data_IF_577423047536
#
_entry.id   IF_577423047536
#
_cell.length_a   1.000
_cell.length_b   1.000
_cell.length_c   1.000
_cell.angle_alpha   90.00
_cell.angle_beta   90.00
_cell.angle_gamma   90.00
#
_symmetry.space_group_name_H-M   'P 1'
#
loop_
_entity.id
_entity.type
_entity.pdbx_description
1 polymer ?
#
# COMPACT_ATOMS: atom_id res chain seq x y z
N UNK A 1 -47.70 12.55 -14.64
CA UNK A 1 -46.03 13.60 -14.99
C UNK A 1 -45.06 13.68 -13.49
N UNK A 2 -45.81 13.47 -12.62
CA UNK A 2 -44.63 13.45 -11.33
C UNK A 2 -44.19 12.18 -11.22
N UNK A 3 -44.22 11.52 -10.88
CA UNK A 3 -44.28 9.78 -10.91
C UNK A 3 -43.12 9.63 -12.15
N UNK A 4 -43.29 9.81 -13.96
CA UNK A 4 -42.17 9.62 -14.45
C UNK A 4 -41.43 10.91 -14.76
N UNK A 5 -40.83 11.98 -13.47
CA UNK A 5 -39.62 12.39 -13.50
C UNK A 5 -38.92 11.68 -12.25
N UNK A 6 -39.68 11.69 -10.89
CA UNK A 6 -39.01 11.14 -10.37
C UNK A 6 -38.46 9.28 -10.84
N UNK A 7 -39.02 9.01 -11.74
CA UNK A 7 -38.49 7.49 -12.29
C UNK A 7 -36.86 7.76 -12.89
N UNK A 8 -37.09 8.86 -13.68
CA UNK A 8 -36.15 9.41 -14.74
C UNK A 8 -34.83 10.03 -13.64
N UNK A 9 -35.43 10.17 -12.62
CA UNK A 9 -34.36 11.50 -11.47
C UNK A 9 -33.53 9.95 -10.84
N UNK A 10 -34.09 9.30 -10.52
CA UNK A 10 -33.81 8.08 -9.72
C UNK A 10 -33.28 7.36 -10.33
N UNK A 11 -33.21 6.72 -11.99
CA UNK A 11 -32.47 6.11 -12.98
C UNK A 11 -30.87 7.09 -13.08
N UNK A 12 -30.79 8.46 -13.37
CA UNK A 12 -29.82 9.05 -13.33
C UNK A 12 -29.36 8.94 -11.89
N UNK A 13 -30.16 9.31 -10.86
CA UNK A 13 -28.57 9.33 -9.60
C UNK A 13 -28.02 7.74 -9.27
N UNK A 14 -28.63 6.77 -10.14
CA UNK A 14 -28.06 5.34 -9.76
C UNK A 14 -27.18 5.31 -10.96
N UNK A 15 -27.06 6.00 -12.19
CA UNK A 15 -25.97 5.29 -12.76
C UNK A 15 -24.94 6.61 -12.60
N UNK A 16 -25.44 7.95 -12.15
CA UNK A 16 -23.85 9.00 -11.29
C UNK A 16 -23.39 8.16 -10.41
N UNK A 17 -24.06 7.22 -9.59
CA UNK A 17 -23.24 6.97 -8.34
C UNK A 17 -22.34 5.62 -8.88
N UNK A 18 -22.86 4.87 -9.78
CA UNK A 18 -22.46 3.85 -10.13
C UNK A 18 -21.30 4.37 -10.99
N UNK A 19 -21.44 5.44 -12.29
CA UNK A 19 -20.15 5.55 -12.63
C UNK A 19 -19.03 6.82 -11.93
N UNK A 20 -19.35 6.79 -10.66
CA UNK A 20 -18.22 7.86 -9.64
C UNK A 20 -17.70 6.69 -8.65
N UNK A 21 -18.39 5.43 -8.15
CA UNK A 21 -17.68 4.32 -7.97
C UNK A 21 -16.48 4.06 -9.06
N UNK A 22 -17.16 3.73 -9.95
CA UNK A 22 -15.85 2.91 -11.15
C UNK A 22 -14.90 3.98 -11.29
N UNK A 23 -14.90 5.43 -11.52
CA UNK A 23 -13.89 6.76 -11.63
C UNK A 23 -13.04 6.38 -10.34
N UNK A 24 -13.41 5.72 -9.42
CA UNK A 24 -12.69 5.85 -8.28
C UNK A 24 -11.70 4.74 -8.37
N UNK A 25 -12.46 3.10 -8.31
CA UNK A 25 -11.95 1.98 -8.91
C UNK A 25 -10.55 2.05 -9.25
N UNK A 26 -10.88 2.54 -10.82
CA UNK A 26 -10.16 3.20 -11.85
C UNK A 26 -8.95 3.56 -11.68
N UNK A 27 -8.96 4.99 -11.16
CA UNK A 27 -8.15 5.70 -10.77
C UNK A 27 -6.96 5.22 -8.97
N UNK A 28 -7.91 3.72 -8.40
CA UNK A 28 -6.92 3.52 -7.29
C UNK A 28 -6.43 2.10 -8.06
N UNK A 29 -6.32 1.59 -9.06
CA UNK A 29 -5.62 0.26 -9.60
C UNK A 29 -4.62 1.03 -10.33
N UNK A 30 -4.40 2.31 -11.21
CA UNK A 30 -3.61 3.12 -11.98
C UNK A 30 -2.96 3.55 -10.86
N UNK A 31 -2.76 3.96 -9.55
CA UNK A 31 -2.32 3.96 -8.73
C UNK A 31 -1.65 2.70 -8.13
N UNK A 32 -1.75 1.63 -8.56
CA UNK A 32 -1.09 0.64 -8.04
C UNK A 32 -0.04 0.09 -8.99
N UNK A 33 0.15 0.90 -10.02
CA UNK A 33 0.86 0.63 -11.41
C UNK A 33 0.58 -0.25 -12.44
N UNK A 34 0.34 -0.16 -13.50
CA UNK A 34 -0.52 -1.38 -14.08
C UNK A 34 0.72 -1.91 -14.90
N UNK A 35 1.68 -1.76 -14.35
CA UNK A 35 2.80 -2.77 -14.12
C UNK A 35 3.78 -3.16 -13.53
N UNK A 36 2.73 -3.35 -12.23
CA UNK A 36 3.41 -3.64 -11.44
C UNK A 36 2.92 -4.95 -10.87
N UNK A 37 3.61 -6.06 -10.22
CA UNK A 37 3.16 -7.26 -9.41
C UNK A 37 2.74 -6.75 -7.82
N UNK A 38 1.90 -7.04 -7.14
CA UNK A 38 2.57 -6.60 -6.04
C UNK A 38 2.11 -8.37 -5.10
N UNK A 39 3.35 -8.45 -4.33
CA UNK A 39 2.96 -9.81 -3.11
C UNK A 39 2.38 -9.50 -1.47
N UNK A 40 1.51 -9.64 -1.91
CA UNK A 40 1.22 -9.11 -0.10
C UNK A 40 1.08 -10.57 0.98
N UNK A 41 1.65 -10.74 2.00
CA UNK A 41 1.30 -11.69 2.98
C UNK A 41 0.32 -11.61 3.23
N UNK A 42 -0.03 -13.48 3.41
CA UNK A 42 -1.76 -13.92 3.99
C UNK A 42 -1.38 -14.14 5.56
N UNK A 43 -2.70 -13.88 6.21
CA UNK A 43 -2.97 -13.55 7.11
C UNK A 43 -3.29 -15.02 7.30
N UNK A 44 -2.60 -15.78 7.76
CA UNK A 44 -1.96 -17.56 8.26
C UNK A 44 -3.12 -17.67 9.91
N UNK A 45 -4.05 -18.37 9.69
CA UNK A 45 -4.80 -18.22 11.27
C UNK A 45 -3.96 -18.77 11.86
N UNK A 46 -4.58 -18.29 13.48
CA UNK A 46 -3.84 -18.19 14.80
C UNK A 46 -3.01 -19.73 14.79
N UNK A 47 -4.08 -20.77 15.11
CA UNK A 47 -3.95 -22.56 15.43
C UNK A 47 -3.18 -22.76 14.51
N UNK A 48 -2.72 -22.36 12.70
CA UNK A 48 -1.26 -22.68 12.12
C UNK A 48 -0.49 -21.90 11.66
N UNK A 49 -0.26 -21.19 12.51
CA UNK A 49 0.69 -19.91 12.42
C UNK A 49 1.89 -20.33 12.93
N UNK A 50 2.10 -21.50 14.26
CA UNK A 50 3.09 -21.80 14.57
C UNK A 50 3.66 -22.99 13.65
N UNK A 51 3.15 -23.83 12.91
CA UNK A 51 3.87 -24.97 12.13
C UNK A 51 3.72 -24.29 11.04
N UNK A 52 2.97 -23.34 10.01
CA UNK A 52 3.54 -23.08 9.27
C UNK A 52 4.76 -21.80 9.30
N UNK A 53 5.05 -21.03 10.35
CA UNK A 53 6.62 -20.66 10.63
C UNK A 53 7.72 -21.63 11.10
N UNK A 54 7.34 -23.04 11.16
CA UNK A 54 8.22 -24.28 11.15
C UNK A 54 9.12 -24.14 9.49
N UNK A 55 8.24 -23.81 8.59
CA UNK A 55 8.36 -23.80 7.08
C UNK A 55 8.59 -22.98 6.33
N UNK A 56 8.15 -21.91 6.51
CA UNK A 56 8.07 -20.31 6.32
C UNK A 56 8.11 -19.35 7.10
N UNK A 57 9.08 -18.17 7.34
CA UNK A 57 9.06 -17.07 8.08
C UNK A 57 8.44 -15.97 7.23
N UNK A 58 7.56 -16.46 6.15
CA UNK A 58 6.88 -15.22 5.43
C UNK A 58 7.54 -14.43 4.58
N UNK A 59 6.70 -13.26 3.86
CA UNK A 59 7.39 -12.52 2.79
C UNK A 59 8.98 -12.26 4.02
N UNK A 60 9.80 -11.95 3.04
CA UNK A 60 11.21 -11.30 3.85
C UNK A 60 12.46 -11.03 2.62
N UNK A 61 13.31 -10.14 3.08
CA UNK A 61 14.20 -9.78 2.82
C UNK A 61 15.08 -11.05 1.52
N UNK A 62 14.75 -12.08 2.29
CA UNK A 62 15.33 -13.17 1.15
C UNK A 62 14.52 -13.53 -0.61
N UNK A 63 13.51 -13.16 -0.33
CA UNK A 63 12.51 -13.03 -1.12
C UNK A 63 12.72 -12.00 -2.18
N UNK A 64 12.82 -10.93 -1.62
CA UNK A 64 13.20 -9.67 -2.54
C UNK A 64 14.42 -9.65 -3.30
N UNK A 65 15.23 -10.45 -2.99
CA UNK A 65 17.13 -10.76 -3.23
C UNK A 65 16.41 -11.76 -4.47
N UNK A 66 15.89 -12.78 -4.21
CA UNK A 66 15.80 -14.04 -5.00
C UNK A 66 14.85 -13.26 -6.10
N UNK A 67 13.93 -12.73 -6.14
CA UNK A 67 12.79 -11.97 -7.36
C UNK A 67 14.00 -11.20 -8.06
N UNK A 68 14.97 -10.29 -7.87
CA UNK A 68 15.62 -9.20 -8.09
C UNK A 68 17.07 -9.91 -8.62
N UNK A 69 17.45 -11.21 -8.53
CA UNK A 69 18.14 -11.83 -9.07
C UNK A 69 17.72 -12.81 -10.24
N UNK A 70 16.38 -13.07 -9.90
CA UNK A 70 15.77 -14.69 -10.62
C UNK A 70 14.78 -13.53 -12.22
N UNK A 71 14.82 -12.62 -11.69
CA UNK A 71 13.68 -12.48 -12.74
C UNK A 71 14.10 -11.66 -13.57
N UNK A 72 13.89 -11.71 -14.65
CA UNK A 72 14.35 -10.49 -15.64
C UNK A 72 13.31 -9.59 -16.20
N UNK A 73 14.14 -8.36 -16.64
CA UNK A 73 12.97 -7.16 -16.60
C UNK A 73 12.17 -6.27 -14.92
N UNK A 74 12.43 -6.80 -14.48
CA UNK A 74 12.32 -6.22 -12.76
C UNK A 74 13.26 -5.08 -13.06
N UNK A 75 12.58 -3.65 -12.75
CA UNK A 75 13.09 -2.45 -12.68
C UNK A 75 13.59 -2.27 -11.32
N UNK A 76 12.61 -2.36 -10.42
CA UNK A 76 12.75 -2.38 -8.92
C UNK A 76 11.57 -3.03 -7.98
N UNK A 77 12.67 -3.51 -6.86
CA UNK A 77 11.19 -4.19 -6.22
C UNK A 77 11.76 -3.60 -4.90
N UNK A 78 10.38 -3.22 -4.31
CA UNK A 78 9.98 -1.93 -3.23
C UNK A 78 9.50 -2.99 -2.10
N UNK A 79 10.49 -3.53 -0.94
CA UNK A 79 9.87 -4.17 0.06
C UNK A 79 8.83 -2.93 0.67
N UNK A 80 7.95 -3.60 1.89
CA UNK A 80 7.15 -2.51 2.86
C UNK A 80 7.17 -3.92 3.99
N UNK A 81 7.40 -2.56 5.12
CA UNK A 81 7.21 -3.85 6.37
C UNK A 81 5.77 -2.48 7.28
N UNK A 82 4.99 -3.42 7.89
CA UNK A 82 4.64 -2.26 8.83
C UNK A 82 4.96 -2.94 10.90
N UNK A 83 4.60 -1.84 11.62
CA UNK A 83 4.46 -2.16 12.96
C UNK A 83 2.93 -1.54 13.35
N UNK A 84 2.41 -2.31 14.70
CA UNK A 84 1.40 -1.66 15.55
C UNK A 84 1.61 -0.72 16.46
N UNK A 85 1.35 0.69 16.29
CA UNK A 85 1.59 1.82 16.92
C UNK A 85 1.06 1.92 17.97
N UNK A 86 1.27 1.82 18.88
CA UNK A 86 -0.30 1.81 20.48
C UNK A 86 -0.78 3.42 20.85
N UNK A 87 -0.02 4.59 20.40
CA UNK A 87 0.88 5.76 20.58
C UNK A 87 1.37 6.29 19.79
N UNK A 88 0.73 7.65 19.20
CA UNK A 88 1.01 8.78 18.46
C UNK A 88 0.94 9.85 18.86
N UNK A 89 2.20 10.80 19.10
CA UNK A 89 2.24 11.96 19.48
C UNK A 89 2.70 13.11 18.86
N UNK A 90 2.12 14.27 18.46
CA UNK A 90 2.85 15.26 18.08
C UNK A 90 2.40 16.89 18.61
N UNK A 91 3.01 17.26 18.96
CA UNK A 91 2.87 18.50 19.56
C UNK A 91 1.45 18.57 20.88
N UNK A 92 1.67 17.70 21.33
CA UNK A 92 0.58 17.62 22.56
C UNK A 92 -0.79 16.71 22.41
N UNK A 93 -0.94 16.35 20.83
CA UNK A 93 -2.03 15.89 20.34
C UNK A 93 -1.91 14.55 20.13
N UNK A 94 -2.80 13.92 19.81
CA UNK A 94 -2.65 12.23 19.66
C UNK A 94 -3.58 11.88 18.66
N UNK A 95 -2.59 10.65 17.60
CA UNK A 95 -3.47 10.12 16.52
C UNK A 95 -3.37 8.59 15.93
N UNK A 96 -4.37 8.16 15.50
CA UNK A 96 -3.99 7.00 15.47
C UNK A 96 -3.90 6.47 13.42
N UNK A 97 -2.77 6.36 13.27
CA UNK A 97 -2.24 5.78 11.77
C UNK A 97 -1.54 5.09 11.42
N UNK A 98 -1.28 4.29 10.25
CA UNK A 98 -0.88 3.06 9.68
C UNK A 98 1.04 3.66 9.68
N UNK A 99 1.97 2.85 10.69
CA UNK A 99 3.22 2.90 10.37
C UNK A 99 3.66 2.12 9.15
N UNK A 100 4.39 2.43 8.29
CA UNK A 100 4.77 1.71 7.31
C UNK A 100 6.56 2.07 7.11
N UNK A 101 7.14 0.73 7.14
CA UNK A 101 8.50 0.47 7.21
C UNK A 101 9.18 0.33 4.92
N UNK A 102 9.27 1.24 4.80
CA UNK A 102 10.11 1.23 2.90
C UNK A 102 11.07 1.70 2.89
N UNK A 103 11.66 2.04 1.59
CA UNK A 103 12.94 2.20 0.98
C UNK A 103 12.78 3.90 0.40
N UNK A 104 13.44 4.29 0.70
CA UNK A 104 13.80 5.33 -0.06
C UNK A 104 12.99 5.37 -1.60
N UNK A 105 13.06 4.64 -2.07
CA UNK A 105 12.61 4.39 -3.96
C UNK A 105 10.99 4.23 -3.58
N UNK A 106 10.83 4.12 -2.22
CA UNK A 106 8.95 3.73 -2.27
C UNK A 106 8.52 4.83 -3.14
N UNK A 107 8.39 5.87 -3.80
CA UNK A 107 7.82 6.79 -4.01
C UNK A 107 8.24 6.86 -5.66
N UNK A 108 9.09 6.32 -6.05
CA UNK A 108 9.32 5.72 -7.82
C UNK A 108 8.40 4.12 -8.44
N UNK A 109 8.25 3.86 -6.61
CA UNK A 109 7.56 2.35 -7.36
C UNK A 109 5.59 2.58 -7.21
N UNK A 110 5.18 3.43 -6.37
CA UNK A 110 4.23 4.08 -5.76
C UNK A 110 4.23 5.52 -6.43
N UNK A 111 2.61 6.26 -6.81
CA UNK A 111 2.38 7.39 -7.15
C UNK A 111 2.19 8.71 -5.63
N UNK A 112 3.16 8.58 -4.82
CA UNK A 112 2.56 8.94 -3.61
C UNK A 112 3.29 10.73 -4.28
N UNK A 113 2.77 11.75 -3.77
CA UNK A 113 3.08 13.10 -4.22
C UNK A 113 2.77 13.61 -3.17
N UNK A 114 4.36 14.73 -2.95
CA UNK A 114 4.63 15.60 -1.86
C UNK A 114 4.13 16.90 -1.40
N UNK A 115 3.02 17.26 -0.40
CA UNK A 115 2.83 18.72 -0.30
C UNK A 115 4.12 19.66 0.04
N UNK A 116 4.74 19.36 0.79
CA UNK A 116 5.68 19.59 1.61
C UNK A 116 6.88 18.69 1.99
N UNK A 117 8.13 19.76 1.95
CA UNK A 117 9.15 18.59 2.66
C UNK A 117 9.75 18.10 1.29
N UNK A 118 10.48 16.81 1.79
CA UNK A 118 11.29 16.45 1.07
C UNK A 118 10.59 14.82 1.77
N UNK A 119 10.63 13.57 0.86
CA UNK A 119 10.95 12.25 1.43
C UNK A 119 12.32 11.98 1.47
N UNK A 120 12.61 10.77 2.81
CA UNK A 120 13.75 10.68 2.78
C UNK A 120 14.19 9.90 1.62
N UNK A 121 16.05 10.09 2.08
CA UNK A 121 16.87 9.40 0.81
C UNK A 121 17.62 8.69 1.20
N UNK A 122 18.37 7.91 0.32
CA UNK A 122 19.48 7.00 0.70
C UNK A 122 20.12 6.92 1.99
N UNK A 123 20.87 8.31 2.12
CA UNK A 123 21.29 8.62 3.90
C UNK A 123 20.43 8.83 4.87
N UNK A 124 19.47 9.10 4.80
CA UNK A 124 18.83 8.71 5.69
C UNK A 124 18.63 7.50 5.91
N UNK A 125 18.19 6.31 4.70
CA UNK A 125 17.86 4.79 5.17
C UNK A 125 19.37 4.47 5.85
N UNK A 126 20.66 4.87 4.95
CA UNK A 126 22.26 4.20 5.47
C UNK A 126 21.99 4.28 6.98
N UNK A 127 21.73 5.86 7.43
CA UNK A 127 21.98 5.97 8.43
C UNK A 127 21.27 5.91 9.73
N UNK A 128 20.30 5.53 9.14
CA UNK A 128 18.85 4.70 10.23
C UNK A 128 18.80 5.92 10.86
N UNK A 129 18.78 7.10 10.09
CA UNK A 129 17.94 8.54 10.46
C UNK A 129 16.44 8.11 10.71
N UNK A 130 16.42 8.78 12.26
CA UNK A 130 14.84 9.07 12.76
C UNK A 130 14.17 10.02 12.16
N UNK A 131 13.69 10.01 11.12
CA UNK A 131 13.11 10.66 10.10
C UNK A 131 11.96 10.11 9.50
N UNK A 132 10.76 10.79 9.60
CA UNK A 132 9.16 10.13 8.87
C UNK A 132 8.68 11.50 7.81
N UNK A 133 8.22 10.33 7.27
CA UNK A 133 7.10 11.20 6.15
C UNK A 133 5.42 11.00 6.64
N UNK A 134 5.46 12.07 6.66
CA UNK A 134 3.37 11.97 7.53
C UNK A 134 2.26 12.15 6.24
N UNK A 135 1.52 11.65 6.26
CA UNK A 135 0.42 12.09 5.57
C UNK A 135 -0.44 13.27 5.65
N UNK A 136 -1.70 13.93 5.00
CA UNK A 136 -1.97 15.10 5.55
C UNK A 136 -3.03 15.05 6.48
N UNK A 137 -3.65 13.83 6.73
CA UNK A 137 -4.55 13.54 7.62
C UNK A 137 -4.01 13.41 8.79
N UNK A 138 -2.84 12.82 9.35
CA UNK A 138 -1.84 12.88 10.08
C UNK A 138 -1.32 14.29 10.79
N UNK A 139 -1.19 15.37 9.55
CA UNK A 139 -0.47 16.64 9.92
C UNK A 139 -1.64 16.99 10.47
N UNK A 140 -3.09 17.21 10.18
CA UNK A 140 -4.66 17.72 10.44
C UNK A 140 -4.73 17.16 12.09
N UNK A 141 -4.15 16.37 12.37
CA UNK A 141 -4.55 15.65 13.45
C UNK A 141 -3.62 15.85 14.70
N UNK A 142 -2.71 16.07 14.17
CA UNK A 142 -1.38 16.22 15.27
C UNK A 142 -0.61 18.13 15.53
N UNK A 143 -0.80 18.46 14.11
CA UNK A 143 -0.50 19.96 14.29
C UNK A 143 -1.29 20.88 13.73
N UNK A 144 -1.93 21.58 14.67
CA UNK A 144 -3.13 22.42 14.62
C UNK A 144 -2.71 23.65 14.02
N UNK A 145 -1.47 23.86 13.68
CA UNK A 145 -0.92 25.20 12.79
C UNK A 145 -0.37 25.37 11.45
N UNK A 146 -1.04 23.68 11.39
CA UNK A 146 -0.42 23.41 9.43
C UNK A 146 0.94 22.84 9.41
N UNK A 147 2.07 23.35 10.49
CA UNK A 147 3.02 23.37 10.01
C UNK A 147 3.72 21.89 11.11
N UNK A 148 4.14 21.02 10.23
CA UNK A 148 4.65 19.93 10.15
C UNK A 148 5.87 19.24 9.96
N UNK A 149 6.91 20.60 9.03
CA UNK A 149 7.73 19.92 8.85
C UNK A 149 9.26 20.38 9.82
N UNK A 150 10.27 19.78 9.55
CA UNK A 150 11.04 20.13 10.87
C UNK A 150 10.50 19.81 12.59
N UNK A 151 9.33 19.56 12.65
CA UNK A 151 8.74 18.89 13.78
C UNK A 151 9.07 17.25 14.33
N UNK A 152 8.66 17.61 15.30
CA UNK A 152 8.83 15.96 16.13
C UNK A 152 7.44 14.93 16.45
N UNK A 153 7.51 13.57 15.73
CA UNK A 153 6.53 13.19 16.02
C UNK A 153 6.77 11.70 16.95
N UNK A 154 6.44 11.83 17.87
CA UNK A 154 6.99 10.22 18.75
C UNK A 154 5.88 9.49 18.59
N UNK A 155 6.67 8.14 18.39
CA UNK A 155 5.82 6.99 17.49
C UNK A 155 6.17 5.72 18.76
N UNK A 156 4.96 5.75 19.43
CA UNK A 156 5.47 4.16 20.66
C UNK A 156 6.39 5.35 22.01
N UNK A 157 7.78 5.30 21.91
CA UNK A 157 8.11 5.87 22.74
C UNK A 157 10.23 6.29 21.41
N UNK A 158 9.70 6.50 20.68
CA UNK A 158 11.07 6.95 19.33
C UNK A 158 10.52 7.75 19.10
N UNK A 159 10.98 9.39 19.12
CA UNK A 159 10.81 10.17 18.25
C UNK A 159 11.38 10.22 16.98
N UNK A 160 10.62 10.33 16.12
CA UNK A 160 11.27 10.92 14.81
C UNK A 160 10.87 12.39 14.02
N UNK A 161 11.55 12.90 13.18
CA UNK A 161 11.31 14.42 13.11
C UNK A 161 11.11 14.14 11.44
N UNK A 162 9.96 15.10 11.54
CA UNK A 162 8.80 15.35 10.24
C UNK A 162 9.82 15.68 9.50
N UNK A 163 10.12 15.18 8.13
CA UNK A 163 10.52 15.34 7.00
C UNK A 163 10.23 15.91 5.66
N UNK A 164 8.79 15.34 5.33
CA UNK A 164 8.02 15.64 4.39
C UNK A 164 6.29 15.61 4.84
N UNK A 165 5.54 16.02 4.12
CA UNK A 165 4.52 16.34 3.73
C UNK A 165 3.98 15.64 2.83
N UNK A 166 2.80 14.27 2.79
CA UNK A 166 2.44 14.04 1.40
C UNK A 166 0.90 14.42 1.11
N UNK A 167 0.58 15.01 0.31
CA UNK A 167 -0.71 15.53 -0.70
C UNK A 167 -1.87 14.74 0.33
N UNK A 168 -2.71 15.51 0.41
CA UNK A 168 -4.25 15.01 1.19
C UNK A 168 -4.97 14.13 -0.39
N UNK A 169 -5.15 12.89 -0.50
CA UNK A 169 -5.47 11.72 -1.14
C UNK A 169 -7.04 12.32 -1.22
N UNK A 170 -7.74 13.71 -2.33
CA UNK A 170 -8.81 13.77 -2.28
C UNK A 170 -9.90 12.16 -2.68
N UNK A 171 -8.92 10.88 -3.06
CA UNK A 171 -10.11 10.16 -3.32
C UNK A 171 -10.21 9.02 -2.25
N UNK A 172 -10.04 8.87 -1.03
CA UNK A 172 -9.95 8.17 -0.02
C UNK A 172 -11.23 8.47 0.98
N UNK A 173 -11.90 9.17 0.82
CA UNK A 173 -12.87 9.28 1.61
C UNK A 173 -13.81 8.02 2.13
N UNK A 174 -13.31 6.63 2.22
CA UNK A 174 -14.73 5.87 2.19
C UNK A 174 -14.19 3.79 2.24
N UNK A 175 -13.07 4.33 2.32
CA UNK A 175 -12.76 2.54 1.79
C UNK A 175 -13.07 1.76 3.42
N UNK A 176 -14.23 1.82 3.95
CA UNK A 176 -14.50 0.71 4.44
C UNK A 176 -14.11 -1.03 3.77
N UNK A 177 -13.09 -1.52 4.14
CA UNK A 177 -13.52 -3.13 3.66
C UNK A 177 -12.05 -3.21 2.81
N UNK A 178 -11.00 -3.71 2.17
CA UNK A 178 -10.51 -4.76 1.60
C UNK A 178 -10.10 -4.66 0.49
N UNK A 179 -8.45 -4.55 0.02
CA UNK A 179 -7.87 -4.53 -1.11
C UNK A 179 -7.98 -2.70 -1.55
N UNK A 180 -6.94 -2.79 -0.83
CA UNK A 180 -5.93 -1.52 -1.05
C UNK A 180 -6.38 -0.35 -0.36
N UNK A 181 -6.34 -0.17 0.97
CA UNK A 181 -6.18 0.90 2.30
C UNK A 181 -5.42 1.83 1.84
N UNK A 182 -5.90 3.10 1.24
CA UNK A 182 -5.12 4.14 0.04
C UNK A 182 -4.55 4.19 1.13
N UNK A 183 -3.06 4.10 0.57
CA UNK A 183 -1.92 4.63 1.38
C UNK A 183 -1.56 6.78 1.00
N UNK A 184 -1.68 6.83 1.86
CA UNK A 184 -1.21 8.51 2.32
C UNK A 184 -1.62 9.41 2.74
N UNK A 185 -3.35 9.54 3.27
CA UNK A 185 -3.49 10.33 4.50
C UNK A 185 -3.66 9.82 5.62
N UNK A 186 -3.82 9.36 6.01
CA UNK A 186 -3.42 8.50 7.73
C UNK A 186 -2.64 7.98 7.83
N UNK A 187 -1.60 7.75 7.01
CA UNK A 187 -0.22 7.26 7.55
C UNK A 187 1.02 7.87 7.56
N UNK A 188 2.32 6.98 8.25
CA UNK A 188 3.57 7.49 8.55
C UNK A 188 4.40 6.67 7.91
N UNK A 189 5.52 7.15 7.22
CA UNK A 189 6.25 6.47 6.46
C UNK A 189 7.44 6.71 7.26
N UNK A 190 8.26 5.50 7.81
CA UNK A 190 10.06 5.71 8.02
C UNK A 190 10.44 4.68 7.44
N UNK A 191 11.81 5.23 7.04
CA UNK A 191 12.96 4.07 6.66
C UNK A 191 12.90 2.95 6.92
N UNK A 192 12.39 1.58 6.07
CA UNK A 192 12.60 0.43 6.73
C UNK A 192 13.82 0.21 7.84
N UNK A 193 14.99 0.10 7.61
CA UNK A 193 16.36 -0.25 8.75
C UNK A 193 15.92 0.52 9.65
N UNK A 194 15.19 1.61 9.97
CA UNK A 194 15.07 2.34 11.50
C UNK A 194 13.81 1.60 12.03
N UNK A 195 12.71 1.67 10.97
CA UNK A 195 11.47 1.03 11.61
C UNK A 195 11.74 -0.48 12.08
N UNK A 196 12.84 -0.98 11.11
CA UNK A 196 13.41 -2.58 11.61
C UNK A 196 14.08 -2.94 12.83
N UNK A 197 14.86 -1.73 13.03
CA UNK A 197 15.84 -1.64 14.22
C UNK A 197 15.22 -0.82 15.64
N UNK A 198 14.00 0.25 15.78
CA UNK A 198 13.67 0.55 16.59
C UNK A 198 12.49 -0.09 17.55
N UNK A 199 11.78 -0.77 16.69
CA UNK A 199 10.59 -1.60 16.58
C UNK A 199 10.54 -2.91 17.01
N UNK A 200 10.14 -3.66 18.59
CA UNK A 200 9.82 -5.39 18.50
C UNK A 200 8.95 -5.37 17.45
N UNK A 201 8.92 -6.32 17.20
CA UNK A 201 8.25 -7.55 16.17
C UNK A 201 7.61 -8.52 17.02
N UNK A 202 6.68 -8.88 16.73
CA UNK A 202 6.00 -10.36 16.86
C UNK A 202 7.34 -11.59 16.18
N UNK A 203 7.75 -12.30 16.91
CA UNK A 203 8.70 -13.23 15.95
C UNK A 203 7.53 -14.00 14.98
N UNK A 204 6.30 -14.35 15.18
CA UNK A 204 5.51 -15.13 14.59
C UNK A 204 5.28 -14.19 13.03
N UNK A 205 5.02 -12.89 13.09
CA UNK A 205 4.52 -11.85 12.24
C UNK A 205 5.87 -12.23 10.92
N UNK A 206 5.31 -11.76 9.55
CA UNK A 206 6.06 -11.84 8.51
C UNK A 206 6.86 -10.80 8.56
N UNK A 207 8.54 -10.92 8.16
CA UNK A 207 8.95 -9.89 7.84
C UNK A 207 8.82 -8.22 7.57
N UNK A 208 8.55 -8.78 6.02
CA UNK A 208 7.56 -7.96 5.21
C UNK A 208 5.94 -8.03 5.17
N UNK A 209 5.14 -6.95 5.07
CA UNK A 209 3.64 -7.22 4.75
C UNK A 209 3.22 -7.31 3.03
N UNK A 210 4.24 -6.56 2.31
CA UNK A 210 3.73 -6.56 0.95
C UNK A 210 5.45 -6.14 0.15
N UNK A 211 5.73 -6.41 -0.67
CA UNK A 211 6.84 -6.63 -1.68
C UNK A 211 6.17 -5.88 -3.04
N UNK A 212 6.59 -4.48 -3.83
CA UNK A 212 6.24 -3.82 -4.97
C UNK A 212 7.16 -4.35 -6.05
N UNK A 213 6.99 -5.43 -6.73
CA UNK A 213 7.52 -5.26 -8.04
C UNK A 213 7.42 -4.61 -9.23
N UNK A 214 8.51 -3.51 -9.86
CA UNK A 214 8.10 -2.57 -10.98
C UNK A 214 8.74 -3.52 -12.00
N UNK A 215 7.67 -3.61 -13.41
CA UNK A 215 8.28 -3.94 -14.07
C UNK A 215 8.53 -3.45 -15.24
N UNK A 216 9.41 -3.82 -16.25
CA UNK A 216 9.88 -2.88 -17.65
C UNK A 216 8.33 -3.11 -18.47
N UNK A 217 7.61 -2.19 -19.03
CA UNK A 217 6.75 -1.94 -20.10
C UNK A 217 6.56 -2.64 -21.14
N UNK A 218 7.50 -3.70 -21.30
CA UNK A 218 7.22 -4.53 -22.29
C UNK A 218 6.95 -5.92 -22.36
N UNK A 219 6.67 -6.36 -20.76
CA UNK A 219 6.33 -7.08 -20.19
C UNK A 219 5.07 -7.66 -20.08
N UNK A 220 4.21 -8.84 -19.99
CA UNK A 220 3.13 -9.31 -19.03
C UNK A 220 3.09 -8.87 -17.96
N UNK A 221 2.63 -8.14 -16.86
CA UNK A 221 2.64 -8.59 -15.95
C UNK A 221 1.88 -9.77 -15.13
N UNK A 222 1.54 -10.39 -15.80
CA UNK A 222 0.61 -11.77 -15.63
C UNK A 222 1.59 -13.12 -16.07
N UNK A 223 2.50 -13.01 -16.60
CA UNK A 223 2.99 -13.93 -16.86
C UNK A 223 4.45 -13.67 -15.73
N UNK A 224 5.24 -12.30 -15.59
CA UNK A 224 5.66 -12.49 -14.25
C UNK A 224 5.47 -12.98 -12.73
N UNK A 225 4.02 -12.76 -12.75
CA UNK A 225 3.38 -13.31 -11.58
C UNK A 225 3.48 -15.08 -11.29
N UNK A 226 3.09 -15.33 -12.71
CA UNK A 226 3.22 -16.68 -12.47
C UNK A 226 4.32 -17.41 -11.97
N UNK A 227 5.97 -16.91 -12.03
CA UNK A 227 7.28 -17.10 -12.45
C UNK A 227 7.04 -17.06 -10.77
N UNK A 228 7.09 -15.62 -10.31
CA UNK A 228 7.35 -15.07 -9.36
C UNK A 228 6.33 -16.00 -8.04
N UNK A 229 5.10 -16.54 -8.06
CA UNK A 229 4.57 -17.59 -7.25
C UNK A 229 4.66 -18.75 -7.37
N UNK A 230 5.47 -19.48 -8.47
CA UNK A 230 6.79 -20.49 -8.68
C UNK A 230 7.93 -20.17 -7.60
N UNK A 231 8.61 -18.97 -7.69
CA UNK A 231 9.91 -19.31 -6.98
C UNK A 231 9.18 -19.10 -5.38
N UNK A 232 8.37 -18.41 -5.06
CA UNK A 232 7.68 -17.99 -3.93
C UNK A 232 7.77 -19.44 -2.93
N UNK A 233 6.76 -20.21 -3.65
CA UNK A 233 6.39 -21.51 -3.57
C UNK A 233 7.39 -22.71 -3.07
N UNK A 234 8.50 -22.27 -3.99
CA UNK A 234 9.58 -23.26 -3.41
C UNK A 234 10.51 -22.79 -2.51
N UNK A 235 10.48 -21.23 -2.21
CA UNK A 235 11.04 -20.84 -1.11
C UNK A 235 10.71 -20.85 -0.05
N UNK A 236 9.03 -20.56 -0.03
CA UNK A 236 8.34 -20.94 1.26
C UNK A 236 8.01 -22.62 1.77
N UNK A 237 8.53 -23.65 1.29
CA UNK A 237 8.73 -24.87 1.41
C UNK A 237 6.83 -24.96 1.23
N UNK A 238 6.40 -24.51 0.27
CA UNK A 238 4.61 -25.28 -0.24
C UNK A 238 3.75 -24.70 0.28
N UNK A 239 4.17 -23.54 1.65
CA UNK A 239 2.75 -22.71 2.61
C UNK A 239 2.71 -21.68 1.43
N UNK A 240 1.07 -21.50 1.97
CA UNK A 240 0.12 -20.34 1.48
C UNK A 240 -0.04 -19.62 2.46
N UNK A 241 1.00 -18.51 1.82
CA UNK A 241 0.77 -17.51 2.67
C UNK A 241 1.57 -16.14 2.11
N UNK A 242 1.22 -16.29 0.99
CA UNK A 242 1.51 -14.91 0.31
C UNK A 242 0.33 -15.28 -0.85
N UNK A 243 -0.19 -13.78 -1.23
CA UNK A 243 -0.92 -13.34 -2.43
C UNK A 243 0.02 -13.12 -3.27
N UNK A 244 -0.48 -13.19 -4.47
CA UNK A 244 -0.36 -12.49 -5.51
C UNK A 244 -1.51 -11.22 -6.54
N UNK A 245 -1.55 -9.66 -6.24
CA UNK A 245 -2.13 -9.00 -7.02
C UNK A 245 -1.53 -8.16 -8.34
N UNK A 246 -2.04 -8.74 -9.49
CA UNK A 246 -1.78 -8.09 -10.73
C UNK A 246 -3.21 -6.75 -11.15
N UNK A 247 -2.50 -5.60 -10.80
CA UNK A 247 -3.42 -4.43 -11.44
C UNK A 247 -3.90 -4.31 -12.74
N UNK A 248 -3.17 -5.11 -13.73
CA UNK A 248 -3.45 -4.73 -14.58
C UNK A 248 -4.77 -6.08 -14.88
N UNK A 249 -4.80 -7.25 -14.46
CA UNK A 249 -5.59 -7.74 -14.72
C UNK A 249 -7.50 -7.29 -14.10
N UNK A 250 -6.85 -6.39 -12.71
CA UNK A 250 -8.43 -6.15 -12.05
C UNK A 250 -8.86 -5.09 -13.25
N UNK A 251 -7.73 -4.03 -13.81
CA UNK A 251 -8.44 -3.31 -15.07
C UNK A 251 -9.14 -4.30 -16.37
N UNK A 252 -8.36 -5.03 -16.16
CA UNK A 252 -9.28 -5.96 -17.89
C UNK A 252 -10.57 -6.55 -17.15
N UNK A 253 -10.78 -6.99 -16.12
CA UNK A 253 -11.74 -7.45 -15.52
C UNK A 253 -13.19 -6.70 -15.27
N UNK A 254 -12.42 -5.39 -15.02
CA UNK A 254 -13.61 -4.14 -14.66
C UNK A 254 -14.44 -3.76 -15.68
N UNK A 255 -13.26 -3.70 -17.11
CA UNK A 255 -13.89 -3.11 -18.51
C UNK A 255 -14.48 -4.37 -18.95
N UNK A 256 -14.52 -5.64 -18.60
CA UNK A 256 -15.40 -6.82 -19.33
C UNK A 256 -16.73 -6.57 -18.76
N UNK A 257 -16.89 -6.20 -17.33
CA UNK A 257 -18.10 -6.09 -16.60
C UNK A 257 -19.11 -5.10 -16.46
N UNK A 258 -17.98 -3.66 -17.18
CA UNK A 258 -18.83 -2.43 -17.71
C UNK A 258 -19.02 -3.10 -19.20
N UNK A 259 -18.91 -3.39 -20.00
CA UNK A 259 -19.14 -4.01 -21.36
C UNK A 259 -20.67 -5.21 -21.18
N UNK A 260 -20.45 -5.77 -19.91
CA UNK A 260 -22.20 -6.94 -20.45
C UNK A 260 -22.79 -5.42 -19.42
N UNK A 261 -22.55 -4.72 -18.50
CA UNK A 261 -23.81 -3.99 -17.85
C UNK A 261 -24.48 -3.12 -18.86
N UNK A 262 -23.14 -2.30 -19.97
CA UNK A 262 -23.75 -1.21 -21.23
C UNK A 262 -24.55 -2.16 -22.19
N UNK A 263 -24.60 -3.06 -22.12
CA UNK A 263 -25.27 -4.16 -23.03
C UNK A 263 -26.68 -4.60 -22.65
N UNK A 264 -26.82 -4.92 -21.13
CA UNK A 264 -28.06 -5.27 -20.22
C UNK A 264 -28.86 -4.13 -20.58
N UNK A 265 -28.11 -2.54 -20.04
CA UNK A 265 -29.18 -1.24 -20.07
C UNK A 265 -29.28 -0.94 -20.91
N UNK A 266 -28.88 -1.22 -22.08
CA UNK A 266 -29.24 -0.69 -23.54
C UNK A 266 -30.10 -1.41 -24.31
N UNK A 267 -30.25 -2.41 -24.10
CA UNK A 267 -32.07 -2.97 -24.05
C UNK A 267 -32.68 -2.83 -23.56
#
# INVERSE_FOLDING_TARGET
>A
TLGMMFGVAAVIAMLSIGAGAERRAMAMIERLGVNNVLIRSKEVPVSERTEARKKSIGLSGRDVAAIREAIPHVVMVAPKATIDAYKIIGDGYKTQAKIWGVSYRHTEATRLTLEEGRFFDELDERSHAQVCVIGAGVRRNLFVDGQAVGRQVKINDVWFKVVGVLAADTVVAGSAGGIGGGEGDGDIYLPMPTLLQKFERDPLDPPLVEIVVKLDGGISPHEVAAVIASLLKQLHGGVDDFELVVPEALLAQSRETQRIFSIVMGC
#
